data_IF_283469433432
#
_entry.id   IF_283469433432
#
_cell.length_a   1.000
_cell.length_b   1.000
_cell.length_c   1.000
_cell.angle_alpha   90.00
_cell.angle_beta   90.00
_cell.angle_gamma   90.00
#
_symmetry.space_group_name_H-M   'P 1'
#
loop_
_entity.id
_entity.type
_entity.pdbx_description
1 polymer ?
#
# COMPACT_ATOMS: atom_id res chain seq x y z
N UNK A 1 -11.40 17.25 -2.73
CA UNK A 1 -12.06 16.11 -3.25
C UNK A 1 -11.64 15.27 -3.18
N UNK A 2 -11.57 14.24 -3.68
CA UNK A 2 -11.57 12.62 -3.17
C UNK A 2 -12.34 11.62 -4.30
N UNK A 3 -11.34 10.70 -4.90
CA UNK A 3 -12.03 9.90 -5.84
C UNK A 3 -11.55 8.54 -5.81
N UNK A 4 -12.22 8.02 -5.56
CA UNK A 4 -11.56 6.30 -5.62
C UNK A 4 -12.27 5.36 -6.65
N UNK A 5 -11.46 4.85 -7.92
CA UNK A 5 -11.58 3.29 -8.54
C UNK A 5 -11.36 2.60 -7.84
N UNK A 6 -11.79 1.04 -7.75
CA UNK A 6 -11.37 -0.08 -6.82
C UNK A 6 -12.31 -1.72 -8.07
N UNK A 7 -11.10 -1.99 -8.69
CA UNK A 7 -11.71 -3.52 -8.86
C UNK A 7 -10.62 -4.87 -8.65
N UNK A 8 -11.88 -5.61 -8.45
CA UNK A 8 -11.53 -6.91 -7.31
C UNK A 8 -11.82 -7.86 -8.32
N UNK A 9 -10.68 -8.81 -8.67
CA UNK A 9 -11.04 -10.07 -9.48
C UNK A 9 -10.61 -11.24 -8.26
N UNK A 10 -11.03 -12.47 -8.49
CA UNK A 10 -11.05 -13.70 -8.20
C UNK A 10 -11.35 -14.97 -9.05
N UNK A 11 -10.27 -15.96 -8.64
CA UNK A 11 -10.25 -17.34 -9.69
C UNK A 11 -9.85 -18.19 -8.29
N UNK A 12 -10.77 -19.44 -8.52
CA UNK A 12 -10.83 -20.07 -7.41
C UNK A 12 -10.55 -21.46 -8.29
N UNK A 13 -9.95 -22.46 -8.20
CA UNK A 13 -9.40 -23.61 -8.52
C UNK A 13 -9.64 -24.71 -7.59
N UNK A 14 -10.41 -25.99 -7.45
CA UNK A 14 -10.60 -26.89 -6.17
C UNK A 14 -10.66 -28.08 -6.74
N UNK A 15 -9.66 -28.89 -6.00
CA UNK A 15 -9.37 -30.54 -6.88
C UNK A 15 -9.64 -31.53 -5.47
N UNK A 16 -10.38 -32.33 -5.74
CA UNK A 16 -11.33 -33.24 -4.29
C UNK A 16 -11.13 -34.71 -4.58
N UNK A 17 -10.13 -35.86 -3.67
CA UNK A 17 -10.29 -36.93 -3.99
C UNK A 17 -10.48 -37.40 -2.34
N UNK A 18 -10.54 -38.66 -2.52
CA UNK A 18 -11.14 -39.54 -1.00
C UNK A 18 -9.66 -38.94 0.21
N UNK A 19 -8.95 -38.49 -0.80
CA UNK A 19 -7.74 -38.26 0.27
C UNK A 19 -7.16 -36.64 0.95
N UNK A 20 -7.04 -36.02 -0.20
CA UNK A 20 -6.94 -34.91 -0.47
C UNK A 20 -7.76 -33.51 -0.85
N UNK A 21 -8.16 -32.43 -0.75
CA UNK A 21 -8.21 -31.40 -0.84
C UNK A 21 -7.56 -30.68 -0.96
N UNK A 22 -7.06 -30.20 -2.08
CA UNK A 22 -6.21 -28.50 -2.74
C UNK A 22 -7.31 -27.32 -3.21
N UNK A 23 -6.93 -26.78 -2.73
CA UNK A 23 -7.77 -25.45 -3.49
C UNK A 23 -6.31 -24.37 -3.73
N UNK A 24 -6.47 -23.39 -4.70
CA UNK A 24 -5.91 -22.22 -4.85
C UNK A 24 -6.79 -21.37 -5.35
N UNK A 25 -5.98 -19.93 -5.04
CA UNK A 25 -7.66 -18.90 -4.73
C UNK A 25 -6.67 -17.92 -4.96
N UNK A 26 -6.85 -17.49 -6.19
CA UNK A 26 -5.83 -16.22 -6.88
C UNK A 26 -6.66 -14.61 -6.92
N UNK A 27 -5.97 -13.97 -6.02
CA UNK A 27 -6.96 -12.78 -6.30
C UNK A 27 -5.97 -11.63 -7.15
N UNK A 28 -7.39 -10.41 -7.84
CA UNK A 28 -6.24 -9.19 -8.63
C UNK A 28 -7.09 -7.94 -7.94
N UNK A 29 -6.23 -7.05 -7.32
CA UNK A 29 -7.07 -6.09 -7.03
C UNK A 29 -6.13 -4.62 -7.94
N UNK A 30 -6.69 -3.73 -8.71
CA UNK A 30 -6.67 -2.69 -8.98
C UNK A 30 -7.42 -1.40 -8.17
N UNK A 31 -6.11 -1.04 -7.88
CA UNK A 31 -7.00 0.75 -7.20
C UNK A 31 -6.50 2.33 -7.56
N UNK A 32 -6.95 3.08 -8.07
CA UNK A 32 -7.13 4.46 -8.45
C UNK A 32 -7.85 5.60 -7.98
N UNK A 33 -6.86 6.04 -6.75
CA UNK A 33 -6.88 6.66 -5.87
C UNK A 33 -6.48 8.16 -6.05
N UNK A 34 -7.40 9.18 -5.96
CA UNK A 34 -6.74 10.67 -5.58
C UNK A 34 -7.77 11.60 -5.12
N UNK A 35 -7.13 11.97 -3.82
CA UNK A 35 -7.40 12.87 -2.75
C UNK A 35 -6.48 14.35 -2.85
N UNK A 36 -7.48 15.63 -2.85
CA UNK A 36 -7.22 16.54 -2.79
C UNK A 36 -7.45 17.40 -1.71
N UNK A 37 -6.72 17.88 -1.10
CA UNK A 37 -6.67 18.33 0.24
C UNK A 37 -6.02 19.83 0.17
N UNK A 38 -6.88 20.71 0.91
CA UNK A 38 -6.44 21.82 1.27
C UNK A 38 -5.79 21.66 2.77
N UNK A 39 -4.41 22.31 3.00
CA UNK A 39 -3.78 21.60 4.58
C UNK A 39 -3.58 23.20 5.16
N UNK A 40 -3.52 24.17 4.25
CA UNK A 40 -3.37 25.40 5.02
C UNK A 40 -4.32 26.18 6.50
N UNK A 41 -5.13 25.29 6.49
CA UNK A 41 -6.30 25.75 7.28
C UNK A 41 -6.71 27.03 7.57
N UNK A 42 -6.53 27.97 6.96
CA UNK A 42 -6.23 29.37 6.68
C UNK A 42 -7.45 29.95 5.63
N UNK A 43 -8.05 31.08 5.80
CA UNK A 43 -8.86 31.88 4.54
C UNK A 43 -8.23 31.90 3.49
N UNK A 44 -6.48 32.20 4.00
CA UNK A 44 -5.97 32.61 2.45
C UNK A 44 -5.15 31.16 2.08
N UNK A 45 -5.50 31.62 0.33
CA UNK A 45 -5.16 30.47 -0.40
C UNK A 45 -3.36 29.96 -0.77
N UNK A 46 -3.14 29.85 0.16
CA UNK A 46 -1.57 29.27 0.33
C UNK A 46 -1.05 28.07 -0.49
N UNK A 47 -1.69 27.07 -0.24
CA UNK A 47 -0.91 25.80 -0.88
C UNK A 47 -1.84 24.68 -0.67
N UNK A 48 -2.16 23.80 -2.28
CA UNK A 48 -3.36 22.42 -2.01
C UNK A 48 -2.27 21.44 -2.20
N UNK A 49 -2.55 20.50 -1.56
CA UNK A 49 -1.89 18.97 -1.69
C UNK A 49 -2.78 17.89 -2.78
N UNK A 50 -1.86 17.51 -3.33
CA UNK A 50 -2.69 15.98 -3.95
C UNK A 50 -2.17 15.23 -3.79
N UNK A 51 -2.71 14.09 -3.58
CA UNK A 51 -2.07 12.45 -3.85
C UNK A 51 -3.03 11.44 -4.15
N UNK A 52 -2.18 11.22 -5.51
CA UNK A 52 -2.52 10.28 -6.11
C UNK A 52 -1.88 8.72 -6.10
N UNK A 53 -3.17 7.77 -5.89
CA UNK A 53 -1.89 6.30 -5.67
C UNK A 53 -2.63 5.50 -6.63
N UNK A 54 -1.73 4.80 -7.60
CA UNK A 54 -2.16 3.63 -8.17
C UNK A 54 -1.10 2.59 -7.50
N UNK A 55 -2.48 1.21 -7.59
CA UNK A 55 -2.11 0.00 -6.92
C UNK A 55 -2.23 -0.95 -7.83
N UNK A 56 -1.58 -1.90 -7.50
CA UNK A 56 -1.53 -3.13 -8.49
C UNK A 56 -1.38 -4.42 -7.32
N UNK A 57 -2.32 -5.32 -7.05
CA UNK A 57 -2.04 -5.99 -5.91
C UNK A 57 -2.31 -7.65 -6.49
N UNK A 58 -1.70 -8.31 -6.49
CA UNK A 58 -1.56 -9.62 -7.08
C UNK A 58 -1.43 -10.76 -6.03
N UNK A 59 -2.47 -11.72 -5.78
CA UNK A 59 -2.78 -12.86 -4.57
C UNK A 59 -2.37 -14.08 -4.76
N UNK A 60 -1.70 -15.28 -4.08
CA UNK A 60 -2.20 -16.92 -4.63
C UNK A 60 -2.10 -17.08 -3.44
N UNK A 61 -2.85 -18.14 -3.06
CA UNK A 61 -2.96 -19.03 -1.79
C UNK A 61 -3.56 -20.82 -2.10
N UNK A 62 -2.44 -21.25 -2.04
CA UNK A 62 -2.41 -22.79 -1.95
C UNK A 62 -2.87 -23.48 -0.86
N UNK A 63 -3.91 -24.00 -0.23
CA UNK A 63 -3.94 -25.15 0.07
C UNK A 63 -4.17 -26.53 0.00
N UNK A 64 -3.51 -27.07 0.79
CA UNK A 64 -3.78 -28.53 1.21
C UNK A 64 -4.42 -29.26 2.43
N UNK A 65 -5.46 -30.29 2.59
CA UNK A 65 -5.69 -30.59 3.83
C UNK A 65 -6.39 -32.04 3.06
N UNK A 66 -6.36 -33.20 4.39
CA UNK A 66 -6.55 -33.69 4.50
C UNK A 66 -8.62 -33.99 3.93
N UNK A 67 -9.12 -34.88 3.09
CA UNK A 67 -10.67 -34.97 2.58
C UNK A 67 -11.49 -35.55 3.65
N UNK A 68 -10.68 -36.85 4.41
CA UNK A 68 -11.64 -37.15 5.28
C UNK A 68 -11.66 -36.64 6.53
N UNK A 69 -12.87 -35.96 6.99
CA UNK A 69 -13.34 -35.74 8.19
C UNK A 69 -13.50 -36.17 9.21
N UNK A 70 -13.14 -37.73 8.82
CA UNK A 70 -13.26 -39.41 10.13
C UNK A 70 -12.09 -39.64 10.93
N UNK A 71 -10.95 -38.94 10.15
CA UNK A 71 -9.39 -39.75 10.90
C UNK A 71 -9.44 -38.42 12.11
N UNK A 72 -8.45 -39.17 12.64
CA UNK A 72 -8.36 -38.54 14.44
C UNK A 72 -7.52 -37.49 13.71
N UNK A 73 -6.58 -37.50 13.21
CA UNK A 73 -5.43 -36.21 12.40
C UNK A 73 -6.11 -35.62 10.83
N UNK A 74 -6.48 -34.66 11.58
CA UNK A 74 -6.86 -33.64 10.71
C UNK A 74 -5.83 -32.74 10.68
N UNK A 75 -5.17 -32.06 9.59
CA UNK A 75 -4.63 -31.39 8.99
C UNK A 75 -4.76 -30.00 7.68
N UNK A 76 -4.01 -29.12 7.70
CA UNK A 76 -4.24 -28.54 6.69
C UNK A 76 -2.23 -27.19 6.27
N UNK A 77 -2.00 -27.57 5.45
CA UNK A 77 -0.86 -26.75 5.12
C UNK A 77 -1.11 -25.74 3.73
N UNK A 78 -0.72 -24.91 3.66
CA UNK A 78 -0.77 -23.83 3.18
C UNK A 78 0.44 -22.58 2.99
N UNK A 79 0.21 -22.33 1.24
CA UNK A 79 1.79 -21.31 0.82
C UNK A 79 0.93 -20.30 0.45
N UNK A 80 0.93 -19.13 0.78
CA UNK A 80 0.24 -17.13 0.51
C UNK A 80 2.09 -16.57 -0.20
N UNK A 81 1.42 -16.04 -1.09
CA UNK A 81 2.54 -15.21 -2.50
C UNK A 81 1.60 -13.80 -2.30
N UNK A 82 2.64 -12.64 -2.26
CA UNK A 82 1.25 -11.60 -2.61
C UNK A 82 2.97 -11.18 -3.32
N UNK A 83 2.45 -10.17 -4.82
CA UNK A 83 3.08 -8.94 -4.78
C UNK A 83 2.25 -7.96 -5.43
N UNK A 84 2.37 -6.61 -4.42
CA UNK A 84 1.98 -5.06 -4.48
C UNK A 84 3.04 -4.16 -5.00
N UNK A 85 2.47 -3.48 -6.38
CA UNK A 85 3.50 -2.59 -6.86
C UNK A 85 2.00 -1.23 -6.74
N UNK A 86 3.35 -0.50 -5.85
CA UNK A 86 2.26 0.95 -5.70
C UNK A 86 2.97 2.17 -6.52
N UNK A 87 2.39 2.66 -6.86
CA UNK A 87 2.93 4.21 -7.44
C UNK A 87 1.97 5.69 -6.88
N UNK A 88 2.83 6.06 -5.84
CA UNK A 88 2.26 7.20 -5.52
C UNK A 88 2.95 8.91 -6.11
N UNK A 89 2.11 9.67 -6.03
CA UNK A 89 2.20 11.35 -6.81
C UNK A 89 1.86 11.58 -5.53
N UNK A 90 2.54 12.67 -5.25
CA UNK A 90 1.71 13.25 -4.14
C UNK A 90 2.60 15.52 -4.22
N UNK A 91 2.29 15.85 -5.83
CA UNK A 91 2.51 16.94 -5.35
C UNK A 91 1.73 18.16 -4.37
N UNK A 92 2.74 19.24 -4.47
CA UNK A 92 2.32 20.22 -3.34
C UNK A 92 2.15 21.44 -4.21
N UNK A 93 1.26 22.42 -4.67
CA UNK A 93 1.49 23.59 -5.56
C UNK A 93 0.71 24.72 -4.17
N UNK A 94 1.35 25.58 -4.63
CA UNK A 94 1.91 26.80 -4.07
C UNK A 94 1.24 27.51 -4.67
N UNK A 95 0.21 28.71 -4.43
CA UNK A 95 -0.07 29.77 -4.90
C UNK A 95 -0.05 30.83 -4.03
N UNK A 96 -0.45 32.17 -5.38
CA UNK A 96 0.68 33.86 -4.34
C UNK A 96 0.69 33.58 -3.36
N UNK A 97 -0.35 33.59 -2.58
CA UNK A 97 -0.48 33.71 -1.04
C UNK A 97 0.55 33.01 0.05
N UNK A 98 1.06 31.55 -0.43
CA UNK A 98 1.81 30.75 -0.49
C UNK A 98 3.40 30.78 -0.73
N UNK A 99 3.56 31.36 -2.22
CA UNK A 99 4.62 31.76 -2.31
C UNK A 99 5.37 32.97 -1.78
N UNK A 100 4.63 34.22 -1.47
CA UNK A 100 5.20 35.14 -1.15
C UNK A 100 5.40 35.39 0.62
N UNK A 101 4.39 34.26 1.04
CA UNK A 101 4.13 34.30 2.59
C UNK A 101 5.36 33.39 3.25
N UNK A 102 5.48 32.50 2.45
CA UNK A 102 6.28 31.01 3.13
C UNK A 102 7.39 30.91 2.34
N UNK A 103 7.40 31.12 1.03
CA UNK A 103 8.50 30.95 0.62
C UNK A 103 9.70 32.36 0.12
N UNK A 104 9.52 33.09 -0.31
CA UNK A 104 10.19 34.63 -0.54
C UNK A 104 9.86 35.27 0.55
N UNK A 105 9.34 35.42 1.63
CA UNK A 105 9.28 36.13 2.59
C UNK A 105 10.68 35.70 3.19
N UNK A 106 10.83 34.26 3.47
CA UNK A 106 11.46 33.66 4.38
C UNK A 106 12.90 33.17 3.91
N UNK A 107 13.32 33.18 2.63
CA UNK A 107 14.26 33.08 1.67
C UNK A 107 14.58 34.72 1.86
N UNK A 108 13.94 35.72 1.22
CA UNK A 108 14.79 36.80 1.03
C UNK A 108 14.83 37.57 2.64
N UNK A 109 14.26 37.23 3.63
CA UNK A 109 14.75 37.69 5.39
C UNK A 109 15.98 37.25 4.95
N UNK A 110 16.66 35.85 4.79
CA UNK A 110 18.14 35.18 4.88
C UNK A 110 18.88 35.48 3.89
N UNK A 111 18.66 35.98 2.76
CA UNK A 111 19.30 36.62 1.79
C UNK A 111 19.53 38.20 2.37
N UNK A 112 18.73 38.58 3.04
CA UNK A 112 19.28 40.07 2.87
C UNK A 112 20.04 40.58 4.31
N UNK A 113 19.94 39.06 5.35
CA UNK A 113 20.81 39.30 6.00
C UNK A 113 22.47 38.84 5.78
N UNK A 114 22.32 38.54 4.73
CA UNK A 114 23.84 38.08 4.10
C UNK A 114 24.30 38.97 3.13
N UNK A 115 23.45 39.29 2.17
CA UNK A 115 23.45 40.16 1.26
C UNK A 115 22.84 41.18 1.18
N UNK A 116 22.88 42.43 2.00
CA UNK A 116 21.95 43.41 1.55
C UNK A 116 21.66 43.97 0.43
N UNK A 117 19.97 44.36 0.08
CA UNK A 117 19.63 44.81 -1.36
C UNK A 117 19.49 43.28 -2.50
N UNK A 118 20.08 42.05 -1.83
CA UNK A 118 19.17 41.07 -2.65
C UNK A 118 18.19 40.41 -2.58
N UNK A 119 17.18 39.74 -3.58
CA UNK A 119 15.98 39.07 -3.13
C UNK A 119 16.06 38.21 -4.12
N UNK A 120 15.16 37.04 -3.85
CA UNK A 120 14.26 36.52 -4.77
C UNK A 120 13.13 36.94 -5.22
N UNK A 121 12.53 36.41 -6.79
CA UNK A 121 11.42 36.50 -6.99
C UNK A 121 10.61 35.75 -7.76
N UNK A 122 9.73 35.08 -7.52
CA UNK A 122 8.84 34.02 -8.21
C UNK A 122 7.86 35.00 -9.09
N UNK A 123 8.03 34.98 -10.27
CA UNK A 123 7.10 35.51 -11.19
C UNK A 123 5.46 35.07 -11.48
N UNK A 124 5.54 33.49 -11.28
CA UNK A 124 4.52 32.61 -11.37
C UNK A 124 3.58 33.06 -10.36
N UNK A 125 2.21 32.81 -10.82
CA UNK A 125 1.31 32.64 -9.50
C UNK A 125 0.99 31.32 -8.94
N UNK A 126 1.62 30.25 -9.29
CA UNK A 126 2.00 29.19 -8.68
C UNK A 126 2.83 28.25 -9.12
N UNK A 127 3.45 27.49 -8.36
CA UNK A 127 4.98 27.33 -8.19
C UNK A 127 4.44 25.35 -7.64
N UNK A 128 5.05 24.42 -8.66
CA UNK A 128 4.61 22.85 -8.03
C UNK A 128 5.47 22.23 -7.55
N UNK A 129 5.87 21.70 -6.49
CA UNK A 129 6.67 20.76 -5.64
C UNK A 129 6.33 19.23 -6.29
N UNK A 130 6.86 17.93 -7.27
CA UNK A 130 6.42 17.29 -7.30
C UNK A 130 7.30 16.20 -6.39
N UNK A 131 6.85 15.07 -6.01
CA UNK A 131 6.82 13.87 -5.23
C UNK A 131 6.51 12.77 -5.95
N UNK A 132 7.23 11.66 -5.75
CA UNK A 132 6.61 10.50 -6.99
C UNK A 132 7.81 9.42 -6.05
N UNK A 133 6.53 8.32 -5.58
CA UNK A 133 7.55 7.28 -4.85
C UNK A 133 6.61 6.13 -5.95
N UNK A 134 7.83 5.22 -6.10
CA UNK A 134 7.39 3.76 -6.36
C UNK A 134 8.17 2.87 -5.48
N UNK A 135 6.55 1.69 -5.26
CA UNK A 135 7.22 1.52 -3.78
C UNK A 135 6.53 -0.79 -3.78
N UNK A 136 7.43 -1.34 -4.90
CA UNK A 136 7.01 -2.34 -4.67
C UNK A 136 7.20 -3.30 -3.50
N UNK A 137 6.41 -4.50 -2.92
CA UNK A 137 6.43 -4.83 -1.94
C UNK A 137 5.82 -6.46 -2.62
N UNK A 138 6.88 -7.85 -1.91
CA UNK A 138 6.83 -9.37 -2.04
C UNK A 138 6.21 -9.32 -0.77
N UNK A 139 5.93 -10.63 -0.64
CA UNK A 139 5.55 -11.48 0.59
C UNK A 139 5.41 -12.99 0.15
N UNK A 140 5.52 -13.67 0.90
CA UNK A 140 5.53 -15.41 0.79
C UNK A 140 5.34 -15.38 2.20
N UNK A 141 4.17 -16.63 2.21
CA UNK A 141 3.72 -17.27 3.51
C UNK A 141 3.62 -19.16 3.75
N UNK A 142 4.47 -19.79 4.84
CA UNK A 142 4.05 -20.96 4.73
C UNK A 142 3.49 -21.31 5.96
N UNK A 143 2.41 -22.42 5.93
CA UNK A 143 1.64 -22.36 7.33
C UNK A 143 1.02 -24.01 7.36
N UNK A 144 1.26 -24.55 8.45
CA UNK A 144 0.73 -25.53 8.76
C UNK A 144 -0.08 -25.98 10.23
N UNK A 145 -0.89 -26.87 10.20
CA UNK A 145 -1.77 -26.78 11.09
C UNK A 145 -2.41 -28.30 11.39
N UNK A 146 -2.38 -28.96 12.90
CA UNK A 146 -2.48 -30.69 12.57
C UNK A 146 -3.31 -30.21 13.85
N UNK A 147 -4.54 -31.00 13.86
CA UNK A 147 -5.59 -31.58 15.01
C UNK A 147 -5.89 -32.61 15.05
N UNK A 148 -5.50 -33.31 16.06
CA UNK A 148 -5.60 -34.51 16.71
C UNK A 148 -6.56 -34.92 17.83
N UNK A 149 -7.42 -35.63 17.41
CA UNK A 149 -8.32 -36.24 18.60
C UNK A 149 -8.03 -37.49 19.47
N UNK A 150 -7.76 -37.56 21.02
CA UNK A 150 -7.18 -38.52 21.58
C UNK A 150 -8.74 -38.43 22.82
N UNK A 151 -9.77 -39.11 22.33
CA UNK A 151 -10.61 -39.56 23.09
C UNK A 151 -11.40 -37.67 23.66
N UNK A 152 -10.98 -38.08 24.53
CA UNK A 152 -11.83 -36.60 24.87
C UNK A 152 -11.10 -35.29 24.59
N UNK A 153 -10.59 -35.36 24.39
CA UNK A 153 -9.20 -34.32 24.01
C UNK A 153 -8.76 -34.36 22.89
N UNK A 154 -9.07 -32.68 22.08
CA UNK A 154 -8.70 -32.09 21.06
C UNK A 154 -7.42 -31.31 20.95
N UNK A 155 -6.49 -31.79 20.51
CA UNK A 155 -5.15 -31.08 20.43
C UNK A 155 -4.83 -30.32 18.93
N UNK A 156 -4.92 -28.73 19.09
CA UNK A 156 -4.58 -28.03 17.59
C UNK A 156 -3.42 -27.63 18.12
N UNK A 157 -1.91 -27.77 16.99
CA UNK A 157 -1.07 -26.95 17.20
C UNK A 157 -0.65 -26.40 15.39
N UNK A 158 -0.18 -24.98 15.52
CA UNK A 158 -0.07 -25.05 13.87
C UNK A 158 1.19 -23.86 13.95
N UNK A 159 2.06 -23.63 13.23
CA UNK A 159 2.90 -22.70 12.68
C UNK A 159 2.98 -22.06 11.20
N UNK A 160 3.32 -20.69 11.45
CA UNK A 160 3.52 -19.58 10.31
C UNK A 160 4.61 -19.05 10.20
N UNK A 161 5.20 -19.50 8.96
CA UNK A 161 6.12 -18.52 8.69
C UNK A 161 6.39 -17.61 7.53
N UNK A 162 6.41 -15.99 8.22
CA UNK A 162 5.75 -15.04 6.72
C UNK A 162 6.97 -13.82 6.90
N UNK A 163 7.85 -14.01 5.22
CA UNK A 163 8.99 -13.38 4.81
C UNK A 163 8.41 -12.53 4.23
N UNK A 164 8.46 -10.89 4.01
CA UNK A 164 8.28 -9.68 3.13
C UNK A 164 9.64 -9.15 3.29
N UNK A 165 9.61 -8.36 1.87
CA UNK A 165 10.45 -7.46 1.55
C UNK A 165 9.48 -6.22 0.75
N UNK A 166 10.24 -5.12 0.89
CA UNK A 166 9.31 -3.53 0.44
C UNK A 166 10.55 -2.74 -0.02
N UNK A 167 10.99 -2.11 -0.85
CA UNK A 167 11.78 -0.88 -1.60
C UNK A 167 10.91 0.11 -2.15
N UNK A 168 11.90 1.34 -1.75
CA UNK A 168 11.11 2.59 -2.43
C UNK A 168 12.00 3.19 -2.64
N UNK A 169 11.73 3.68 -4.08
CA UNK A 169 12.28 4.67 -5.50
C UNK A 169 11.53 5.92 -5.01
N UNK A 170 12.39 6.91 -4.89
CA UNK A 170 11.83 8.04 -5.16
C UNK A 170 12.75 9.12 -6.10
N UNK A 171 12.09 9.93 -6.47
CA UNK A 171 12.13 10.77 -7.80
C UNK A 171 11.69 12.26 -7.45
#
# INVERSE_FOLDING_TARGET
GYERLTINEGFVARYHNNKISISSITSYQYLDDCMTLDQDFSPRSMFTMQQMQKEHTLTEEIVIRNANPLQRWQWISGAFLFGKWLDMSSPVKFKRDGIEGLILHNTNTNIGNVFPGYGLDIPNDSFVIHSEFNIPTYGAALYHQSDIRLGRWNLTAGVRIDLEYTSMDYN
#
